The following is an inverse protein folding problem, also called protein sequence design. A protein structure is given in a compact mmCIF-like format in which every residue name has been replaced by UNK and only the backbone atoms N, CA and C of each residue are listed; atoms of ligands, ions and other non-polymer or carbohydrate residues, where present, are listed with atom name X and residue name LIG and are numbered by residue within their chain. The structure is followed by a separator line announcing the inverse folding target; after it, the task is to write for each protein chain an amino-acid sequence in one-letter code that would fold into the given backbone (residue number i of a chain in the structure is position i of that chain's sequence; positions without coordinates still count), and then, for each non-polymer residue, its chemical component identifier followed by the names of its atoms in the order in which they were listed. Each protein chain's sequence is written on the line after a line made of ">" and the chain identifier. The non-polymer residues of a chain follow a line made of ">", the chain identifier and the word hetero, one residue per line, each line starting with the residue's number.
data_IF_133021704171
#
_entry.id   IF_133021704171
#
_cell.length_a   1.000
_cell.length_b   1.000
_cell.length_c   1.000
_cell.angle_alpha   90.00
_cell.angle_beta   90.00
_cell.angle_gamma   90.00
#
_symmetry.space_group_name_H-M   'P 1'
#
loop_
_entity.id
_entity.type
_entity.pdbx_description
1 polymer ?
#
# COMPACT_ATOMS: atom_id res chain seq x y z
N UNK A 1 -10.56 -20.18 47.59
CA UNK A 1 -10.18 -18.82 47.65
C UNK A 1 -10.66 -18.49 46.28
N UNK A 2 -11.96 -18.08 45.97
CA UNK A 2 -12.25 -18.47 44.95
C UNK A 2 -12.91 -16.85 44.53
N UNK A 3 -12.19 -15.80 44.01
CA UNK A 3 -12.55 -14.65 43.69
C UNK A 3 -12.95 -14.98 42.12
N UNK A 4 -14.32 -14.59 41.96
CA UNK A 4 -14.95 -14.39 40.92
C UNK A 4 -14.77 -13.40 39.90
N UNK A 5 -13.86 -12.91 38.48
CA UNK A 5 -13.46 -12.62 37.80
C UNK A 5 -15.46 -12.29 37.45
N UNK A 6 -15.63 -11.46 37.47
CA UNK A 6 -17.00 -10.38 36.86
C UNK A 6 -16.19 -9.25 36.21
N UNK A 7 -16.05 -9.83 34.90
CA UNK A 7 -15.94 -8.41 33.82
C UNK A 7 -16.74 -8.24 32.77
N UNK A 8 -18.00 -7.84 32.55
CA UNK A 8 -18.45 -7.27 31.17
C UNK A 8 -17.55 -6.75 30.08
N UNK A 9 -16.55 -7.04 29.25
CA UNK A 9 -16.20 -6.60 28.02
C UNK A 9 -16.30 -7.73 27.04
N UNK A 10 -17.05 -8.20 26.47
CA UNK A 10 -16.95 -9.00 25.15
C UNK A 10 -17.24 -8.52 24.03
N UNK A 11 -16.86 -6.81 23.96
CA UNK A 11 -17.07 -6.33 23.02
C UNK A 11 -16.13 -5.36 22.08
N UNK A 12 -15.13 -5.15 22.96
CA UNK A 12 -14.32 -4.11 22.36
C UNK A 12 -13.24 -5.23 21.60
N UNK A 13 -12.98 -6.19 22.14
CA UNK A 13 -11.61 -6.81 21.46
C UNK A 13 -11.59 -7.25 20.18
N UNK A 14 -13.15 -7.46 19.69
CA UNK A 14 -13.33 -7.94 18.58
C UNK A 14 -13.24 -6.43 17.48
N UNK A 15 -13.76 -5.58 18.21
CA UNK A 15 -13.51 -4.26 17.13
C UNK A 15 -11.78 -3.91 16.85
N UNK A 16 -11.53 -3.48 18.05
CA UNK A 16 -9.94 -3.68 18.14
C UNK A 16 -8.71 -4.62 16.97
N UNK A 17 -9.25 -6.02 17.19
CA UNK A 17 -8.60 -6.60 16.30
C UNK A 17 -9.18 -6.23 14.51
N UNK A 18 -10.33 -6.31 14.49
CA UNK A 18 -10.79 -5.54 13.01
C UNK A 18 -10.39 -4.45 12.70
N UNK A 19 -9.92 -3.62 13.06
CA UNK A 19 -9.42 -2.14 13.12
C UNK A 19 -7.83 -2.40 12.94
N UNK A 20 -7.18 -3.17 13.67
CA UNK A 20 -5.80 -3.82 13.45
C UNK A 20 -5.78 -4.06 11.89
N UNK A 21 -6.51 -5.32 11.67
CA UNK A 21 -6.38 -5.53 10.88
C UNK A 21 -7.07 -5.02 9.21
N UNK A 22 -7.55 -3.85 9.13
CA UNK A 22 -7.30 -2.80 7.90
C UNK A 22 -6.27 -1.99 8.00
N UNK A 23 -5.75 -1.28 9.55
CA UNK A 23 -4.31 -0.86 9.23
C UNK A 23 -2.88 -1.84 8.39
N UNK A 24 -3.03 -2.67 9.09
CA UNK A 24 -2.01 -3.23 8.27
C UNK A 24 -2.48 -3.33 6.72
N UNK A 25 -3.24 -4.16 6.06
CA UNK A 25 -3.74 -4.23 4.65
C UNK A 25 -3.60 -2.85 4.67
N UNK A 26 -3.65 -1.70 4.95
CA UNK A 26 -3.55 -0.11 4.66
C UNK A 26 -1.82 -0.29 4.11
N UNK A 27 -1.11 -0.54 5.17
CA UNK A 27 0.29 -0.56 5.34
C UNK A 27 0.73 -0.93 4.89
N UNK A 28 0.27 -2.46 4.39
CA UNK A 28 1.22 -3.70 3.63
C UNK A 28 1.88 -3.28 2.40
N UNK A 29 2.96 -2.77 2.23
CA UNK A 29 3.86 -2.78 1.05
C UNK A 29 4.34 -4.37 0.33
N UNK A 30 3.81 -4.95 -0.43
CA UNK A 30 3.99 -5.88 -1.24
C UNK A 30 5.25 -6.26 -1.26
N UNK A 31 5.72 -7.33 0.04
CA UNK A 31 7.57 -7.32 -0.01
C UNK A 31 8.19 -7.90 -1.23
N UNK A 32 7.56 -8.11 -2.31
CA UNK A 32 8.20 -9.08 -3.53
C UNK A 32 8.29 -8.83 -4.54
N UNK A 33 7.81 -7.54 -5.72
CA UNK A 33 7.90 -7.42 -6.23
C UNK A 33 8.03 -6.20 -6.72
N UNK A 34 8.39 -4.75 -5.75
CA UNK A 34 8.83 -3.61 -5.92
C UNK A 34 10.76 -3.33 -6.65
N UNK A 35 11.24 -4.57 -7.35
CA UNK A 35 11.97 -4.30 -7.60
C UNK A 35 12.75 -4.58 -9.31
N UNK A 36 11.91 -4.83 -9.72
CA UNK A 36 12.12 -5.61 -11.08
C UNK A 36 11.18 -4.62 -12.09
N UNK A 37 10.01 -3.96 -11.72
CA UNK A 37 9.05 -3.13 -12.99
C UNK A 37 9.45 -1.54 -12.20
N UNK A 38 9.50 -0.40 -12.80
CA UNK A 38 8.80 0.47 -13.24
C UNK A 38 7.22 0.94 -13.35
N UNK A 39 6.72 1.59 -12.46
CA UNK A 39 5.46 1.90 -12.75
C UNK A 39 5.22 3.26 -12.52
N UNK A 40 3.74 3.26 -13.74
CA UNK A 40 3.13 4.41 -13.99
C UNK A 40 2.58 5.20 -12.80
N UNK A 41 2.44 6.58 -12.17
CA UNK A 41 1.80 6.80 -11.18
C UNK A 41 1.49 8.55 -11.60
N UNK A 42 0.84 9.08 -11.29
CA UNK A 42 0.22 10.84 -10.99
C UNK A 42 1.88 11.15 -11.17
N UNK A 43 2.17 12.73 -11.20
CA UNK A 43 3.59 13.11 -11.31
C UNK A 43 3.07 13.72 -9.98
N UNK A 44 2.23 14.48 -9.90
CA UNK A 44 2.05 14.67 -8.53
C UNK A 44 2.19 14.30 -7.08
N UNK A 45 1.95 12.54 -7.86
CA UNK A 45 1.91 11.66 -6.00
C UNK A 45 3.42 11.19 -5.84
N UNK A 46 4.50 11.37 -7.16
CA UNK A 46 5.47 10.84 -7.14
C UNK A 46 6.12 12.34 -6.69
N UNK A 47 5.93 13.46 -6.68
CA UNK A 47 6.51 14.69 -5.96
C UNK A 47 6.04 14.53 -4.63
N UNK A 48 4.91 14.72 -4.14
CA UNK A 48 4.11 14.36 -2.97
C UNK A 48 4.84 13.15 -1.91
N UNK A 49 5.09 11.92 -2.45
CA UNK A 49 5.90 11.15 -1.76
C UNK A 49 7.25 11.44 -1.67
N UNK A 50 7.88 12.03 -2.60
CA UNK A 50 9.91 12.22 -2.66
C UNK A 50 9.32 13.36 -1.30
N UNK A 51 8.46 14.22 -0.83
CA UNK A 51 8.96 14.95 0.26
C UNK A 51 8.59 14.46 1.78
N UNK A 52 7.27 13.87 1.29
CA UNK A 52 6.61 13.06 2.61
C UNK A 52 6.98 11.67 3.15
N UNK A 53 7.68 11.41 2.22
CA UNK A 53 8.08 9.62 2.49
C UNK A 53 7.23 8.33 2.29
N UNK A 54 5.84 9.25 2.27
CA UNK A 54 4.60 7.80 1.70
C UNK A 54 4.38 7.25 0.86
N UNK A 55 3.79 5.67 0.58
CA UNK A 55 3.90 4.88 -0.21
C UNK A 55 2.79 5.65 -1.11
N UNK A 56 3.08 5.52 -2.41
CA UNK A 56 2.40 5.66 -4.04
C UNK A 56 1.68 4.18 -4.39
N UNK A 57 0.49 5.05 -5.24
CA UNK A 57 -0.66 3.82 -5.58
C UNK A 57 -0.08 3.78 -7.46
N UNK A 58 0.34 3.21 -8.15
CA UNK A 58 0.40 2.69 -9.40
C UNK A 58 -1.20 2.29 -10.25
N UNK A 59 -0.82 2.81 -10.92
CA UNK A 59 -1.67 2.42 -12.48
C UNK A 59 -2.46 0.76 -11.95
N UNK A 60 -1.04 -0.23 -11.91
CA UNK A 60 -1.49 -1.54 -11.57
C UNK A 60 -2.18 -1.95 -10.45
N UNK A 61 -2.31 -1.08 -9.45
CA UNK A 61 -2.93 -0.79 -8.17
C UNK A 61 -1.91 -1.26 -6.83
N UNK A 62 -0.16 -1.64 -7.51
CA UNK A 62 0.43 -1.92 -6.77
C UNK A 62 0.65 -0.31 -5.50
N UNK A 63 0.88 -0.93 -4.77
CA UNK A 63 1.99 0.38 -3.79
C UNK A 63 2.78 0.52 -3.30
N UNK A 64 4.05 1.21 -3.12
CA UNK A 64 5.61 1.50 -3.09
C UNK A 64 6.05 2.72 -2.80
N UNK A 65 6.95 2.75 -2.26
CA UNK A 65 7.65 4.10 -1.84
C UNK A 65 8.78 4.13 -2.78
N UNK A 66 9.29 5.41 -3.45
CA UNK A 66 9.84 5.77 -4.43
C UNK A 66 11.25 6.38 -4.37
N UNK A 67 12.34 5.16 -3.91
CA UNK A 67 13.48 5.42 -4.05
C UNK A 67 14.72 4.96 -4.64
N UNK A 68 14.47 4.18 -5.77
CA UNK A 68 15.13 4.28 -7.08
C UNK A 68 14.70 4.33 -8.24
N UNK A 69 16.17 4.63 -9.08
CA UNK A 69 16.16 5.49 -10.46
C UNK A 69 14.73 4.30 -11.07
N UNK A 70 14.01 4.90 -11.84
CA UNK A 70 12.94 4.00 -12.58
C UNK A 70 13.99 3.64 -14.22
N UNK A 71 14.16 4.04 -15.00
CA UNK A 71 14.88 3.94 -15.92
C UNK A 71 15.97 2.47 -16.27
N UNK A 72 16.14 1.96 -14.63
CA UNK A 72 17.10 0.70 -14.52
C UNK A 72 16.04 -0.15 -14.97
N UNK A 73 14.65 0.08 -14.87
CA UNK A 73 13.80 -1.10 -14.77
C UNK A 73 12.95 -0.57 -16.05
N UNK A 74 12.26 -2.02 -16.44
CA UNK A 74 11.40 -2.58 -17.46
C UNK A 74 10.27 -1.61 -16.77
N UNK A 75 9.52 -0.78 -17.80
CA UNK A 75 8.17 -0.54 -17.02
C UNK A 75 7.00 -1.90 -17.31
N UNK A 76 6.17 -1.58 -16.03
CA UNK A 76 5.11 -2.71 -15.55
C UNK A 76 4.13 -3.10 -16.66
N UNK A 77 4.19 -4.56 -17.67
CA UNK A 77 3.22 -3.97 -18.77
C UNK A 77 1.61 -3.88 -18.60
N UNK A 78 1.13 -4.11 -17.41
CA UNK A 78 -0.14 -3.70 -17.15
C UNK A 78 -0.42 -2.33 -16.84
N UNK A 79 1.08 -1.35 -16.26
CA UNK A 79 0.94 -0.09 -16.63
C UNK A 79 0.99 0.68 -17.77
N UNK A 80 1.77 -0.24 -18.94
CA UNK A 80 1.62 0.16 -19.92
C UNK A 80 0.63 0.25 -20.81
N UNK A 81 -0.36 -0.72 -20.60
CA UNK A 81 -1.59 -1.10 -21.22
C UNK A 81 -2.46 0.17 -20.88
N UNK A 82 -3.34 0.06 -19.71
CA UNK A 82 -3.82 0.87 -18.72
C UNK A 82 -3.42 2.75 -19.63
N UNK A 83 -1.93 3.36 -19.52
CA UNK A 83 -1.52 4.31 -19.85
C UNK A 83 -1.69 4.34 -21.51
N UNK A 84 -1.51 3.09 -22.14
CA UNK A 84 -2.12 3.19 -23.58
C UNK A 84 -3.53 3.21 -23.94
N UNK A 85 -4.22 3.14 -23.05
CA UNK A 85 -5.75 3.12 -22.93
C UNK A 85 -6.46 4.30 -22.63
N UNK A 86 -5.39 5.25 -21.72
CA UNK A 86 -6.13 6.51 -21.45
C UNK A 86 -5.34 7.59 -22.57
N UNK A 87 -4.37 6.97 -23.17
CA UNK A 87 -3.85 8.06 -24.45
C UNK A 87 -4.12 8.38 -25.52
N UNK A 88 -5.07 7.03 -25.49
CA UNK A 88 -6.11 7.23 -27.00
C UNK A 88 -7.52 7.33 -27.12
#
# INVERSE_FOLDING_TARGET
>A
MSTPIDSPDQGGLATLDRELEELIREEAIEPGDHERFSHYVKKDKILESAITGKPVRALCGKKWTPGRDPEKFPVCPTCKEIYASLTS
#
